data_IF_089661381895
#
_entry.id   IF_089661381895
#
_cell.length_a   1.000
_cell.length_b   1.000
_cell.length_c   1.000
_cell.angle_alpha   90.00
_cell.angle_beta   90.00
_cell.angle_gamma   90.00
#
_symmetry.space_group_name_H-M   'P 1'
#
loop_
_entity.id
_entity.type
_entity.pdbx_description
1 polymer ?
#
# COMPACT_ATOMS: atom_id res chain seq x y z
N UNK A 1 1.92 17.97 2.25
CA UNK A 1 2.02 17.53 4.17
C UNK A 1 1.69 17.66 5.00
N UNK A 2 0.93 19.44 4.99
CA UNK A 2 0.64 20.25 6.20
C UNK A 2 0.29 19.57 7.38
N UNK A 3 -1.03 18.57 6.35
CA UNK A 3 -2.58 18.03 7.40
C UNK A 3 -1.34 17.19 8.08
N UNK A 4 -0.41 16.68 7.51
CA UNK A 4 -0.04 15.73 8.52
C UNK A 4 1.33 15.67 9.65
N UNK A 5 2.00 16.99 9.22
CA UNK A 5 2.55 17.75 10.13
C UNK A 5 1.67 18.34 11.60
N UNK A 6 0.33 18.75 10.85
CA UNK A 6 0.01 19.22 12.53
C UNK A 6 -0.93 18.62 13.07
N UNK A 7 -1.26 17.16 12.53
CA UNK A 7 -2.01 16.35 13.32
C UNK A 7 -0.79 14.73 13.82
N UNK A 8 0.52 14.93 13.50
CA UNK A 8 1.58 13.87 13.94
C UNK A 8 1.66 13.74 15.54
N UNK A 9 1.13 15.24 16.42
CA UNK A 9 1.59 14.88 17.65
C UNK A 9 0.38 13.89 18.39
N UNK A 10 -1.01 13.88 17.72
CA UNK A 10 -2.20 13.22 18.01
C UNK A 10 -2.09 11.69 17.69
N UNK A 11 -1.06 11.14 17.01
CA UNK A 11 -0.87 9.33 17.90
C UNK A 11 0.66 9.11 17.19
N UNK A 12 1.02 7.82 18.19
CA UNK A 12 2.15 7.16 17.83
C UNK A 12 1.96 6.13 16.34
N UNK A 13 1.42 5.51 16.04
CA UNK A 13 0.51 4.83 14.96
C UNK A 13 1.88 6.01 13.56
N UNK A 14 2.57 4.82 13.42
CA UNK A 14 3.55 5.39 11.85
C UNK A 14 2.08 5.87 10.89
N UNK A 15 2.70 7.04 10.25
CA UNK A 15 2.14 7.72 8.63
C UNK A 15 2.72 6.90 8.01
N UNK A 16 2.07 6.44 6.59
CA UNK A 16 2.20 6.18 5.61
C UNK A 16 1.91 7.70 4.32
N UNK A 17 2.81 7.73 3.78
CA UNK A 17 2.33 8.57 2.28
C UNK A 17 2.45 7.81 1.07
N UNK A 18 1.09 7.81 0.58
CA UNK A 18 1.01 7.36 -0.61
C UNK A 18 1.33 8.39 -2.25
N UNK A 19 2.63 8.85 -2.57
CA UNK A 19 2.31 9.57 -2.99
C UNK A 19 2.10 9.55 -4.86
N UNK A 20 0.58 9.70 -4.63
CA UNK A 20 0.24 10.27 -6.25
C UNK A 20 0.65 11.23 -6.86
N UNK A 21 1.95 11.37 -7.52
CA UNK A 21 2.20 13.10 -7.52
C UNK A 21 3.26 12.74 -9.20
N UNK A 22 3.51 13.72 -10.03
CA UNK A 22 4.66 12.81 -10.89
C UNK A 22 5.98 13.37 -10.24
N UNK A 23 6.24 14.09 -9.43
CA UNK A 23 7.61 14.51 -8.87
C UNK A 23 7.95 14.13 -7.26
N UNK A 24 7.84 12.34 -7.03
CA UNK A 24 7.92 12.19 -5.77
C UNK A 24 9.44 12.39 -5.26
N UNK A 25 10.49 12.18 -5.82
CA UNK A 25 11.58 13.01 -5.26
C UNK A 25 11.80 14.06 -4.54
N UNK A 26 10.94 15.24 -5.48
CA UNK A 26 10.78 16.74 -4.78
C UNK A 26 9.88 16.59 -3.50
N UNK A 27 9.18 15.68 -3.63
CA UNK A 27 8.06 15.61 -2.46
C UNK A 27 8.43 14.57 -0.81
N UNK A 28 9.46 14.18 -1.64
CA UNK A 28 9.92 13.09 -0.14
C UNK A 28 10.49 13.69 1.00
N UNK A 29 11.24 14.53 0.71
CA UNK A 29 12.22 15.37 1.82
C UNK A 29 10.88 15.63 2.70
N UNK A 30 9.98 16.50 2.03
CA UNK A 30 8.36 17.29 2.62
C UNK A 30 7.73 16.67 3.64
N UNK A 31 7.45 15.37 3.53
CA UNK A 31 6.42 14.19 3.66
C UNK A 31 7.43 13.58 4.76
N UNK A 32 8.99 13.08 4.68
CA UNK A 32 9.92 12.77 5.53
C UNK A 32 9.88 13.46 7.12
N UNK A 33 10.03 15.10 6.46
CA UNK A 33 10.07 16.13 7.44
C UNK A 33 8.93 16.18 8.47
N UNK A 34 7.71 16.12 7.57
CA UNK A 34 6.15 16.20 8.47
C UNK A 34 6.05 15.07 9.13
N UNK A 35 6.78 14.09 9.39
CA UNK A 35 6.84 12.87 10.00
C UNK A 35 6.17 11.83 9.65
N UNK A 36 5.97 11.38 8.18
CA UNK A 36 5.86 10.20 7.59
C UNK A 36 6.92 9.46 7.72
N UNK A 37 6.90 7.65 8.11
CA UNK A 37 7.52 6.71 8.13
C UNK A 37 7.74 5.99 6.98
N UNK A 38 7.12 6.09 6.22
CA UNK A 38 7.21 5.00 5.05
C UNK A 38 6.15 5.93 3.57
N UNK A 39 6.98 6.21 2.68
CA UNK A 39 6.72 6.58 1.69
C UNK A 39 6.54 5.55 0.04
N UNK A 40 5.24 5.73 0.04
CA UNK A 40 4.73 4.49 -0.98
C UNK A 40 4.78 5.71 -2.64
N UNK A 41 5.65 5.68 -3.26
CA UNK A 41 5.64 6.26 -4.54
C UNK A 41 5.32 4.51 -5.93
N UNK A 42 4.78 5.47 -7.00
CA UNK A 42 4.17 5.03 -8.44
C UNK A 42 5.37 4.34 -9.03
N UNK A 43 5.81 3.46 -9.91
CA UNK A 43 7.25 3.01 -10.05
C UNK A 43 6.55 4.10 -11.45
N UNK A 44 5.18 4.56 -12.37
CA UNK A 44 4.99 4.92 -13.05
C UNK A 44 5.71 6.53 -13.12
N UNK A 45 5.67 7.09 -11.97
CA UNK A 45 6.16 8.30 -11.56
C UNK A 45 7.62 8.14 -11.24
N UNK A 46 8.44 7.33 -11.65
CA UNK A 46 10.16 7.20 -11.11
C UNK A 46 10.53 6.85 -12.78
N UNK A 47 11.78 7.93 -13.06
CA UNK A 47 11.86 7.54 -13.84
C UNK A 47 13.29 6.49 -14.02
N UNK A 48 13.91 6.72 -12.55
CA UNK A 48 14.71 6.01 -11.65
C UNK A 48 14.31 5.31 -10.62
N UNK A 49 13.36 4.62 -10.35
CA UNK A 49 13.07 3.66 -9.44
C UNK A 49 13.72 3.46 -8.43
N UNK A 50 14.73 3.01 -8.69
CA UNK A 50 15.90 2.40 -7.81
C UNK A 50 16.45 3.85 -7.19
N UNK A 51 17.04 4.25 -7.86
CA UNK A 51 17.39 5.72 -7.45
C UNK A 51 16.32 6.48 -6.02
N UNK A 52 15.18 6.65 -6.45
CA UNK A 52 14.08 7.20 -5.78
C UNK A 52 14.06 6.27 -4.13
N UNK A 53 13.84 5.17 -4.41
CA UNK A 53 13.86 4.14 -3.42
C UNK A 53 14.76 4.83 -2.60
N UNK A 54 16.32 4.34 -2.93
CA UNK A 54 17.09 4.19 -2.11
C UNK A 54 17.34 6.09 -1.37
N UNK A 55 17.06 6.81 -1.98
CA UNK A 55 16.69 8.36 -1.34
C UNK A 55 15.53 8.43 -0.17
N UNK A 56 14.67 8.39 -0.18
CA UNK A 56 13.68 7.98 0.63
C UNK A 56 14.12 6.98 1.72
N UNK A 57 14.95 6.17 1.73
CA UNK A 57 15.74 5.27 2.82
C UNK A 57 16.73 6.71 3.47
N UNK A 58 17.63 7.12 2.86
CA UNK A 58 18.53 8.09 3.07
C UNK A 58 18.22 9.33 4.08
N UNK A 59 16.80 9.93 3.71
CA UNK A 59 16.30 10.81 4.30
C UNK A 59 15.76 9.78 5.95
N UNK A 60 15.66 8.81 5.44
CA UNK A 60 15.45 8.10 7.17
C UNK A 60 13.47 7.77 7.13
N UNK A 61 13.12 7.41 5.97
CA UNK A 61 11.97 6.76 5.91
C UNK A 61 11.91 5.27 5.71
N UNK A 62 11.03 4.50 5.42
CA UNK A 62 11.01 3.36 4.40
C UNK A 62 10.13 2.98 3.35
N UNK A 63 10.95 2.64 2.14
CA UNK A 63 10.70 2.86 1.19
C UNK A 63 9.70 2.00 0.59
N UNK A 64 8.61 2.25 -0.25
CA UNK A 64 7.52 1.07 -1.00
C UNK A 64 7.41 1.48 -2.07
N UNK A 65 6.37 0.67 -3.04
CA UNK A 65 6.18 0.96 -4.40
C UNK A 65 4.71 0.43 -4.81
N UNK A 66 4.35 1.15 -5.28
CA UNK A 66 2.87 1.06 -6.02
C UNK A 66 2.79 0.94 -7.21
N UNK A 67 1.97 -0.17 -7.84
CA UNK A 67 1.74 -0.81 -9.06
C UNK A 67 -0.26 -0.22 -9.36
N UNK A 68 -0.24 0.61 -10.69
CA UNK A 68 -1.55 0.58 -11.27
C UNK A 68 -2.03 -0.30 -11.55
N UNK A 69 -3.12 -0.76 -11.97
CA UNK A 69 -4.06 -1.58 -12.50
C UNK A 69 -3.41 -2.40 -13.97
N UNK A 70 -2.81 -1.25 -14.79
CA UNK A 70 -2.33 -1.73 -15.77
C UNK A 70 -0.92 -2.12 -15.85
N UNK A 71 -0.18 -1.43 -14.74
CA UNK A 71 1.39 -1.86 -14.25
C UNK A 71 1.84 -3.14 -14.22
N UNK A 72 2.55 -4.05 -15.00
CA UNK A 72 3.38 -5.23 -15.16
C UNK A 72 3.84 -5.19 -13.48
N UNK A 73 3.75 -6.57 -12.98
CA UNK A 73 3.92 -6.89 -11.40
C UNK A 73 5.58 -6.75 -11.46
N UNK A 74 6.44 -7.46 -12.79
CA UNK A 74 8.00 -7.67 -12.58
C UNK A 74 8.72 -6.19 -13.05
N UNK A 75 7.79 -5.12 -13.40
CA UNK A 75 8.40 -3.69 -12.98
C UNK A 75 9.32 -3.74 -11.12
N UNK A 76 8.96 -4.39 -10.48
CA UNK A 76 9.35 -4.26 -9.29
C UNK A 76 10.67 -5.49 -8.71
N UNK A 77 10.75 -6.12 -9.97
CA UNK A 77 12.08 -7.53 -9.58
C UNK A 77 13.01 -7.51 -9.64
N UNK A 78 13.37 -6.30 -9.89
CA UNK A 78 15.39 -5.83 -9.17
C UNK A 78 14.97 -4.58 -7.98
N UNK A 79 14.24 -4.30 -7.97
CA UNK A 79 14.38 -3.36 -6.03
C UNK A 79 13.39 -3.82 -5.32
N UNK A 80 13.26 -5.12 -5.27
CA UNK A 80 12.80 -5.66 -3.78
C UNK A 80 13.74 -5.56 -2.55
N UNK A 81 14.64 -5.40 -2.71
CA UNK A 81 15.42 -5.45 -1.88
C UNK A 81 15.96 -3.58 -1.01
N UNK A 82 14.93 -3.22 -1.59
CA UNK A 82 15.01 -1.49 -1.60
C UNK A 82 13.63 -1.07 -0.61
N UNK A 83 12.97 -2.18 -0.77
CA UNK A 83 10.92 -1.62 -0.28
C UNK A 83 11.17 -2.68 1.09
N UNK A 84 9.91 -2.07 1.79
CA UNK A 84 9.64 -3.01 2.62
C UNK A 84 8.18 -3.26 2.80
N UNK A 85 7.35 -3.01 1.28
CA UNK A 85 6.08 -2.78 1.21
C UNK A 85 5.82 -2.64 -0.50
N UNK A 86 5.39 -3.51 -0.87
CA UNK A 86 4.56 -3.30 -2.19
C UNK A 86 2.78 -3.09 -2.46
N UNK A 87 2.43 -2.38 -2.81
CA UNK A 87 1.21 -1.94 -2.94
C UNK A 87 0.43 -2.31 -4.46
N UNK A 88 -0.73 -3.11 -4.23
CA UNK A 88 -1.43 -3.22 -5.28
C UNK A 88 -2.57 -2.48 -5.51
N UNK A 89 -2.75 -1.42 -6.40
CA UNK A 89 -3.97 -0.84 -6.49
C UNK A 89 -5.09 -1.91 -7.07
N UNK A 90 -6.60 -1.60 -5.58
CA UNK A 90 -7.52 -2.48 -6.81
C UNK A 90 -8.30 -1.48 -7.40
N UNK A 91 -8.28 0.03 -7.21
CA UNK A 91 -8.96 0.59 -8.08
C UNK A 91 -8.42 1.59 -9.52
N UNK A 92 -8.11 2.29 -9.72
CA UNK A 92 -7.88 3.56 -10.33
C UNK A 92 -7.25 4.33 -9.47
N UNK A 93 -6.05 5.00 -9.17
CA UNK A 93 -5.74 6.24 -8.18
C UNK A 93 -6.50 6.65 -8.42
N UNK A 94 -6.77 8.00 -7.09
CA UNK A 94 -7.00 9.55 -7.27
C UNK A 94 -8.54 9.84 -6.37
N UNK A 95 -9.64 8.59 -6.29
CA UNK A 95 -11.06 8.84 -5.47
C UNK A 95 -11.36 7.43 -4.76
N UNK A 96 -11.34 8.03 -3.49
CA UNK A 96 -12.35 6.46 -2.37
C UNK A 96 -13.59 6.33 -2.77
N UNK A 97 -14.11 5.16 -2.54
CA UNK A 97 -15.46 4.74 -2.89
C UNK A 97 -15.93 3.89 -4.36
N UNK A 98 -14.41 4.02 -4.97
CA UNK A 98 -14.73 3.22 -6.15
C UNK A 98 -14.64 1.53 -5.44
N UNK A 99 -15.15 0.86 -6.69
CA UNK A 99 -15.62 -0.50 -7.12
C UNK A 99 -14.41 -1.20 -7.15
N UNK A 100 -14.34 -2.31 -6.30
CA UNK A 100 -12.81 -3.23 -6.19
C UNK A 100 -12.87 -3.98 -7.46
N UNK A 101 -11.72 -3.57 -8.10
CA UNK A 101 -11.37 -4.61 -9.72
C UNK A 101 -10.68 -5.96 -8.77
N UNK A 102 -11.73 -6.89 -9.25
CA UNK A 102 -11.65 -8.83 -8.97
C UNK A 102 -10.32 -8.99 -9.61
N UNK A 103 -10.42 -8.81 -10.89
CA UNK A 103 -9.00 -8.95 -11.90
C UNK A 103 -8.16 -8.58 -11.68
N UNK A 104 -7.69 -7.83 -10.44
CA UNK A 104 -6.12 -7.35 -9.83
C UNK A 104 -5.31 -8.65 -8.79
N UNK A 105 -6.61 -9.59 -8.18
CA UNK A 105 -6.39 -10.76 -7.55
C UNK A 105 -5.24 -11.84 -8.15
N UNK A 106 -5.34 -11.82 -9.26
CA UNK A 106 -4.20 -12.50 -10.09
C UNK A 106 -2.65 -11.68 -9.91
N UNK A 107 -3.18 -10.34 -10.23
CA UNK A 107 -1.74 -9.67 -9.69
C UNK A 107 -0.99 -9.62 -8.54
N UNK A 108 -1.91 -9.33 -7.72
CA UNK A 108 -1.55 -9.40 -5.78
C UNK A 108 -1.21 -10.68 -5.67
N UNK A 109 -1.24 -12.11 -6.10
CA UNK A 109 -0.89 -13.38 -6.30
C UNK A 109 0.70 -13.37 -7.22
N UNK A 110 1.03 -13.03 -8.42
CA UNK A 110 2.18 -12.98 -8.55
C UNK A 110 2.91 -11.93 -7.65
N UNK A 111 2.58 -10.89 -7.64
CA UNK A 111 3.39 -10.36 -6.25
C UNK A 111 4.16 -10.68 -5.45
N UNK A 112 2.71 -11.70 -4.68
CA UNK A 112 3.23 -12.17 -3.36
C UNK A 112 4.22 -13.62 -3.85
N UNK A 113 4.15 -14.19 -4.91
CA UNK A 113 5.04 -14.99 -5.52
C UNK A 113 6.26 -14.44 -5.73
N UNK A 114 6.62 -13.32 -6.34
CA UNK A 114 8.28 -12.38 -6.20
C UNK A 114 8.48 -12.42 -5.29
N UNK A 115 7.75 -11.90 -3.87
CA UNK A 115 8.23 -10.96 -2.40
C UNK A 115 8.97 -12.99 -1.95
N UNK A 116 7.74 -13.96 -1.91
CA UNK A 116 8.40 -15.43 -1.63
C UNK A 116 9.50 -15.68 -2.13
N UNK A 117 9.71 -15.68 -3.40
CA UNK A 117 10.73 -16.38 -4.06
C UNK A 117 12.29 -15.31 -4.28
N UNK A 118 12.02 -14.21 -3.74
CA UNK A 118 12.61 -13.35 -3.40
C UNK A 118 13.53 -13.21 -1.90
N UNK A 119 12.67 -14.55 -1.41
CA UNK A 119 12.92 -14.82 0.23
C UNK A 119 12.66 -13.46 1.14
N UNK A 120 11.63 -12.54 0.92
CA UNK A 120 11.51 -11.78 1.28
C UNK A 120 9.70 -11.96 2.28
N UNK A 121 9.47 -12.98 2.46
CA UNK A 121 8.07 -13.10 2.76
C UNK A 121 7.97 -12.26 4.29
N UNK A 122 8.74 -12.52 4.97
CA UNK A 122 8.89 -11.42 6.18
C UNK A 122 9.70 -10.36 6.47
N UNK A 123 9.88 -9.60 5.34
CA UNK A 123 10.07 -8.06 5.08
C UNK A 123 9.95 -7.57 4.81
N UNK A 124 8.63 -8.07 3.35
CA UNK A 124 8.67 -6.83 2.59
C UNK A 124 6.11 -7.39 2.62
N UNK A 125 5.86 -6.18 2.91
CA UNK A 125 4.55 -6.72 2.95
C UNK A 125 4.24 -6.35 2.03
N UNK A 126 2.98 -6.90 1.47
CA UNK A 126 1.79 -6.49 0.03
C UNK A 126 0.51 -6.40 0.81
N UNK A 127 0.61 -4.50 0.45
CA UNK A 127 -0.41 -3.90 0.48
C UNK A 127 -1.68 -3.77 -0.68
N UNK A 128 -3.07 -3.60 -0.15
CA UNK A 128 -3.70 -3.58 -1.30
C UNK A 128 -4.50 -2.20 -1.02
N UNK A 129 -5.08 -1.01 -2.17
CA UNK A 129 -5.81 -0.45 -1.95
C UNK A 129 -6.75 0.18 -3.00
N UNK A 130 -8.25 0.22 -2.52
CA UNK A 130 -9.14 0.32 -3.52
C UNK A 130 -10.25 -0.69 -3.25
N UNK A 131 -11.38 -0.46 -2.43
CA UNK A 131 -12.62 -0.85 -2.41
C UNK A 131 -12.50 -2.26 -1.42
N UNK A 132 -11.76 -1.96 -1.11
CA UNK A 132 -11.94 -3.21 0.16
C UNK A 132 -12.86 -2.66 1.42
N UNK A 133 -13.26 -4.39 1.88
CA UNK A 133 -14.87 -3.94 2.67
C UNK A 133 -14.89 -5.33 3.10
N UNK A 134 -15.97 -5.75 3.64
CA UNK A 134 -16.57 -7.35 3.84
C UNK A 134 -16.56 -7.70 2.82
N UNK A 135 -16.97 -7.48 2.20
CA UNK A 135 -16.86 -8.32 1.09
C UNK A 135 -15.88 -8.44 -0.15
N UNK A 136 -15.03 -7.97 -0.04
CA UNK A 136 -14.04 -8.08 -0.82
C UNK A 136 -12.55 -8.46 -0.45
N UNK A 137 -12.90 -8.28 1.03
CA UNK A 137 -11.28 -8.85 1.86
C UNK A 137 -10.31 -9.85 1.58
N UNK A 138 -11.65 -10.88 1.34
CA UNK A 138 -11.63 -12.27 1.44
C UNK A 138 -10.30 -12.94 -0.19
N UNK A 139 -10.77 -11.95 -0.72
CA UNK A 139 -10.60 -12.40 -2.00
C UNK A 139 -9.03 -11.70 -2.18
N UNK A 140 -8.66 -10.99 -1.71
CA UNK A 140 -7.41 -9.89 -1.67
C UNK A 140 -6.51 -11.07 -0.57
N UNK A 141 -6.97 -10.98 0.80
CA UNK A 141 -6.56 -11.81 1.66
C UNK A 141 -5.93 -13.59 0.81
N UNK A 142 -6.63 -14.08 0.64
CA UNK A 142 -6.93 -15.39 -0.44
C UNK A 142 -5.64 -15.04 -1.62
N UNK A 143 -5.64 -13.47 -2.10
CA UNK A 143 -4.57 -13.46 -3.14
C UNK A 143 -3.20 -13.35 -2.29
N UNK A 144 -3.42 -12.98 -1.47
CA UNK A 144 -1.75 -12.98 -0.54
C UNK A 144 -1.18 -11.59 -0.19
N UNK A 145 -2.49 -10.79 -0.11
CA UNK A 145 -2.57 -9.69 0.74
C UNK A 145 -2.64 -9.36 2.26
N UNK A 146 -1.86 -9.25 2.72
CA UNK A 146 -1.58 -8.80 4.25
C UNK A 146 -2.07 -7.70 5.40
N UNK A 147 -1.36 -6.52 4.51
CA UNK A 147 -2.22 -5.30 4.11
C UNK A 147 -3.03 -4.82 3.63
N UNK A 148 -4.23 -3.73 4.04
CA UNK A 148 -5.15 -3.79 3.81
C UNK A 148 -5.62 -2.55 3.80
N UNK A 149 -6.07 -1.41 2.94
CA UNK A 149 -6.31 -0.31 3.00
C UNK A 149 -8.08 -0.21 2.99
N UNK A 150 -8.89 0.37 3.94
CA UNK A 150 -10.15 0.74 3.60
C UNK A 150 -10.19 1.89 4.51
N UNK A 151 -11.04 2.53 3.44
CA UNK A 151 -11.73 4.06 3.19
C UNK A 151 -13.43 3.94 3.74
N UNK A 152 -14.13 4.33 2.66
CA UNK A 152 -15.46 4.52 2.63
C UNK A 152 -15.97 3.44 3.58
N UNK A 153 -15.74 1.64 3.37
CA UNK A 153 -16.26 0.73 3.85
C UNK A 153 -15.93 1.10 5.53
N UNK A 154 -14.95 1.43 6.02
CA UNK A 154 -14.73 1.98 7.86
C UNK A 154 -16.02 3.23 7.78
N UNK A 155 -16.11 4.08 7.55
CA UNK A 155 -16.51 5.39 7.77
C UNK A 155 -18.31 5.36 7.39
N UNK A 156 -19.01 4.22 6.54
CA UNK A 156 -20.28 4.37 5.96
C UNK A 156 -20.97 3.05 7.04
N UNK A 157 -20.12 2.05 7.78
CA UNK A 157 -20.74 1.49 8.44
C UNK A 157 -21.70 1.74 9.42
N UNK A 158 -22.94 1.22 9.50
CA UNK A 158 -23.89 1.66 10.39
C UNK A 158 -23.88 1.51 11.77
N UNK A 159 -23.13 0.24 12.08
CA UNK A 159 -22.82 0.27 13.41
C UNK A 159 -21.07 0.57 13.83
N UNK A 160 -20.72 1.21 13.14
CA UNK A 160 -19.50 2.11 13.24
C UNK A 160 -17.78 1.37 13.08
N UNK A 161 -16.91 2.41 13.14
CA UNK A 161 -15.86 1.93 12.55
C UNK A 161 -15.14 0.56 13.66
N UNK A 162 -15.73 0.70 14.57
CA UNK A 162 -14.95 -0.76 15.56
C UNK A 162 -15.34 -1.81 14.98
N UNK A 163 -16.93 -1.82 14.64
CA UNK A 163 -17.88 -2.98 13.77
C UNK A 163 -16.76 -3.40 12.43
N UNK A 164 -16.84 -2.10 11.58
CA UNK A 164 -16.33 -2.47 10.22
C UNK A 164 -14.67 -3.06 10.43
N UNK A 165 -14.06 -2.54 10.96
CA UNK A 165 -12.42 -3.36 11.13
C UNK A 165 -12.20 -4.59 11.85
N UNK A 166 -13.32 -5.15 12.49
CA UNK A 166 -13.51 -6.28 13.23
C UNK A 166 -14.44 -7.17 12.39
N UNK A 167 -15.52 -6.49 11.08
CA UNK A 167 -15.55 -7.45 10.45
C UNK A 167 -14.40 -7.99 9.15
N UNK A 168 -13.94 -6.86 8.86
CA UNK A 168 -12.76 -6.67 7.60
C UNK A 168 -11.20 -7.95 7.82
N UNK A 169 -11.69 -7.17 9.30
CA UNK A 169 -9.99 -8.28 10.25
C UNK A 169 -10.40 -9.58 9.94
N UNK A 170 -11.81 -10.29 10.35
CA UNK A 170 -12.01 -11.94 10.52
C UNK A 170 -12.13 -11.82 9.30
N UNK A 171 -12.50 -11.65 8.11
CA UNK A 171 -12.58 -11.64 6.94
C UNK A 171 -11.19 -12.18 6.28
N UNK A 172 -10.11 -11.05 6.49
CA UNK A 172 -9.02 -11.26 6.08
C UNK A 172 -8.10 -12.56 6.84
N UNK A 173 -8.54 -12.46 8.05
CA UNK A 173 -7.77 -13.60 8.78
C UNK A 173 -8.07 -14.69 8.31
N UNK A 174 -9.24 -15.67 8.31
CA UNK A 174 -9.70 -16.37 7.74
C UNK A 174 -9.44 -16.86 6.32
N UNK A 175 -9.17 -15.99 5.53
CA UNK A 175 -8.43 -16.15 4.33
C UNK A 175 -7.32 -16.31 3.69
N UNK A 176 -6.22 -15.15 4.62
CA UNK A 176 -5.01 -15.34 3.76
C UNK A 176 -3.91 -17.29 4.67
N UNK A 177 -3.51 -17.47 3.59
CA UNK A 177 -2.40 -18.48 3.41
C UNK A 177 -1.32 -18.82 4.04
N UNK A 178 -0.65 -17.68 4.21
CA UNK A 178 1.06 -17.35 4.46
C UNK A 178 1.55 -17.14 2.89
#
# INVERSE_FOLDING_TARGET
PDIIASTRHLTKKPYEAHLMVLTPDVMAKRYVEAGCQRLIVHVEACEHLHRTLGNIRELGATAAVALNPSTPPDEIEHVLDLVDLVLVMTVNPGFGGQSYIASMEPKIRMVREMINSAGRADTVDLEVDGGISPSTVRGAAAAGANLLIAGSALFKDPQGLGHAVSEIRAGATAAFRG
#
